data_IF_606060744261
#
_entry.id   IF_606060744261
#
_cell.length_a   1.000
_cell.length_b   1.000
_cell.length_c   1.000
_cell.angle_alpha   90.00
_cell.angle_beta   90.00
_cell.angle_gamma   90.00
#
_symmetry.space_group_name_H-M   'P 1'
#
loop_
_entity.id
_entity.type
_entity.pdbx_description
1 polymer ?
#
# COMPACT_ATOMS: atom_id res chain seq x y z
N UNK A 1 -4.11 -8.80 6.25
CA UNK A 1 -3.00 -8.82 4.40
C UNK A 1 -2.64 -7.96 3.78
N UNK A 2 -1.41 -8.02 3.08
CA UNK A 2 -0.87 -6.95 2.41
C UNK A 2 -1.01 -7.27 0.74
N UNK A 3 -1.02 -6.22 0.53
CA UNK A 3 -1.03 -6.53 -0.89
C UNK A 3 -2.40 -6.34 -1.81
N UNK A 4 -3.57 -6.36 -0.67
CA UNK A 4 -5.11 -6.58 -0.82
C UNK A 4 -5.62 -5.48 -1.78
N UNK A 5 -5.08 -3.99 -1.68
CA UNK A 5 -5.23 -2.63 -2.52
C UNK A 5 -6.28 -2.06 -1.58
N UNK A 6 -5.77 -2.09 0.05
CA UNK A 6 -6.28 -0.98 0.64
C UNK A 6 -5.74 0.65 0.61
N UNK A 7 -4.18 0.77 0.48
CA UNK A 7 -3.72 2.07 0.19
C UNK A 7 -3.87 3.16 -1.03
N UNK A 8 -4.66 1.71 -2.10
CA UNK A 8 -5.48 1.75 -3.47
C UNK A 8 -6.96 2.37 -3.44
N UNK A 9 -7.66 2.12 -2.80
CA UNK A 9 -8.75 2.16 -1.97
C UNK A 9 -8.85 3.67 -1.16
N UNK A 10 -8.57 3.58 -0.27
CA UNK A 10 -8.45 4.92 0.49
C UNK A 10 -7.50 5.98 -0.33
N UNK A 11 -6.81 5.78 -1.36
CA UNK A 11 -6.94 6.73 -2.34
C UNK A 11 -7.64 7.63 -3.29
N UNK A 12 -8.42 6.23 -3.87
CA UNK A 12 -9.88 6.78 -4.33
C UNK A 12 -10.48 7.69 -3.47
N UNK A 13 -10.88 7.20 -2.00
CA UNK A 13 -11.57 7.88 -1.81
C UNK A 13 -11.05 9.44 -1.08
N UNK A 14 -9.90 9.78 -1.31
CA UNK A 14 -9.01 11.16 -0.71
C UNK A 14 -9.63 11.94 -1.65
N UNK A 15 -9.61 11.04 -3.37
CA UNK A 15 -9.43 12.27 -4.45
C UNK A 15 -11.00 12.52 -4.19
N UNK A 16 -11.64 11.54 -4.33
CA UNK A 16 -13.21 11.97 -4.21
C UNK A 16 -13.65 12.92 -3.57
N UNK A 17 -12.95 13.03 -2.22
CA UNK A 17 -13.39 13.74 -1.41
C UNK A 17 -13.08 15.18 -1.62
N UNK A 18 -11.71 15.16 -2.55
CA UNK A 18 -11.07 16.79 -2.45
C UNK A 18 -11.55 16.94 -3.77
N UNK A 19 -12.86 16.42 -4.52
CA UNK A 19 -13.52 17.35 -5.55
C UNK A 19 -14.87 17.92 -4.72
N UNK A 20 -14.90 18.04 -3.24
CA UNK A 20 -15.81 17.99 -2.34
C UNK A 20 -15.06 19.63 -1.77
N UNK A 21 -15.62 20.73 -1.44
CA UNK A 21 -15.40 21.64 -1.30
C UNK A 21 -16.21 21.52 0.49
N UNK A 22 -16.51 21.02 0.99
CA UNK A 22 -17.31 20.97 2.22
C UNK A 22 -15.80 20.56 3.01
N UNK A 23 -15.20 19.62 2.39
CA UNK A 23 -14.46 18.54 3.17
C UNK A 23 -13.09 18.90 3.66
N UNK A 24 -12.16 19.28 4.40
CA UNK A 24 -10.36 19.79 4.19
C UNK A 24 -9.71 18.07 4.36
N UNK A 25 -9.12 17.49 3.13
CA UNK A 25 -8.72 15.89 3.55
C UNK A 25 -7.33 16.40 3.82
N UNK A 26 -6.99 15.23 4.51
CA UNK A 26 -5.07 15.43 5.38
C UNK A 26 -4.72 13.34 4.71
N UNK A 27 -3.77 13.39 4.27
CA UNK A 27 -3.39 12.34 3.79
C UNK A 27 -1.86 12.04 4.61
N UNK A 28 -2.22 11.11 5.61
CA UNK A 28 -0.50 10.70 6.30
C UNK A 28 -0.42 9.14 6.76
N UNK A 29 0.92 8.82 5.85
CA UNK A 29 1.40 7.15 5.87
C UNK A 29 2.02 7.38 7.43
N UNK A 30 1.55 6.17 7.92
CA UNK A 30 2.21 5.98 9.50
C UNK A 30 3.19 5.06 9.57
N UNK A 31 4.43 5.69 9.64
CA UNK A 31 5.40 4.95 10.08
C UNK A 31 5.08 3.36 10.78
N UNK A 32 6.09 2.46 10.28
CA UNK A 32 6.24 1.29 11.55
C UNK A 32 7.29 1.53 12.58
N UNK A 33 8.38 2.62 12.60
CA UNK A 33 8.73 2.98 13.67
C UNK A 33 8.26 4.22 14.59
N UNK A 34 6.87 3.50 14.78
CA UNK A 34 5.68 4.67 15.35
C UNK A 34 6.24 5.39 16.82
N UNK A 35 6.04 6.97 16.52
CA UNK A 35 5.60 7.37 18.04
C UNK A 35 4.60 8.20 17.78
N UNK A 36 3.96 8.52 19.12
CA UNK A 36 2.55 9.47 19.26
C UNK A 36 4.00 11.12 18.57
N UNK A 37 4.59 11.72 19.04
CA UNK A 37 5.25 12.75 18.65
C UNK A 37 5.86 12.88 17.31
N UNK A 38 5.95 11.47 16.56
CA UNK A 38 6.19 11.59 15.02
C UNK A 38 4.77 12.15 14.33
N UNK A 39 3.92 11.21 14.74
CA UNK A 39 2.70 11.23 14.28
C UNK A 39 1.83 12.75 14.78
N UNK A 40 2.17 13.04 15.19
CA UNK A 40 1.93 14.79 15.77
C UNK A 40 2.61 15.96 14.28
N UNK A 41 3.87 15.16 14.51
CA UNK A 41 4.66 16.17 13.55
C UNK A 41 4.15 15.85 11.80
N UNK A 42 3.45 14.90 11.15
CA UNK A 42 3.18 14.46 10.40
C UNK A 42 2.12 15.14 9.96
N UNK A 43 1.04 14.78 11.02
CA UNK A 43 -0.27 15.89 10.70
C UNK A 43 0.00 17.18 10.88
N UNK A 44 0.86 17.69 11.46
CA UNK A 44 1.42 19.65 11.67
C UNK A 44 1.49 19.72 11.00
N UNK A 45 2.63 18.79 9.96
CA UNK A 45 3.41 19.36 8.90
C UNK A 45 2.01 19.42 7.70
N UNK A 46 1.47 18.31 7.36
CA UNK A 46 -0.22 18.53 6.86
C UNK A 46 -0.85 19.48 6.97
N UNK A 47 -0.81 19.89 7.87
CA UNK A 47 -1.77 21.04 8.59
C UNK A 47 -1.07 22.51 8.27
N UNK A 48 0.54 22.78 7.57
CA UNK A 48 1.24 24.07 7.79
C UNK A 48 1.48 24.49 9.30
N UNK A 49 1.59 23.65 9.94
CA UNK A 49 2.04 23.59 11.91
C UNK A 49 3.40 23.76 11.84
N UNK A 50 4.03 24.43 12.69
CA UNK A 50 5.34 24.27 13.28
C UNK A 50 5.10 23.38 14.83
N UNK A 51 5.66 23.15 15.06
CA UNK A 51 5.60 22.23 16.38
C UNK A 51 7.25 22.13 16.97
N UNK A 52 8.59 22.60 16.55
CA UNK A 52 9.58 21.89 16.44
C UNK A 52 10.13 22.70 17.96
N UNK A 53 9.25 23.91 18.19
CA UNK A 53 9.53 24.69 19.84
C UNK A 53 8.57 23.98 20.86
N UNK A 54 7.87 22.80 20.42
CA UNK A 54 6.84 22.39 21.43
C UNK A 54 6.86 20.87 21.82
N UNK A 55 7.97 20.47 22.65
CA UNK A 55 8.03 19.44 23.55
C UNK A 55 7.23 18.07 23.81
N UNK A 56 6.03 18.98 24.20
CA UNK A 56 5.05 18.18 25.38
C UNK A 56 4.11 17.82 24.50
N UNK A 57 3.73 16.41 24.05
CA UNK A 57 3.31 15.91 23.91
C UNK A 57 1.39 16.24 23.58
N UNK A 58 1.64 16.45 24.98
CA UNK A 58 -0.24 17.30 25.66
C UNK A 58 -0.38 18.82 24.54
N UNK A 59 0.23 19.53 25.00
CA UNK A 59 0.21 20.81 24.59
C UNK A 59 0.65 20.75 22.49
N UNK A 60 1.32 19.53 22.37
CA UNK A 60 1.07 19.09 20.82
C UNK A 60 -0.48 18.91 20.60
N UNK A 61 -0.96 18.01 21.13
CA UNK A 61 -2.06 17.75 20.74
C UNK A 61 -2.98 18.35 21.14
N UNK A 62 -3.26 19.80 22.22
CA UNK A 62 -4.14 20.77 22.20
C UNK A 62 -3.86 21.94 21.02
N UNK A 63 -2.18 21.92 20.29
CA UNK A 63 -2.23 22.91 18.57
C UNK A 63 -3.09 21.85 17.75
N UNK A 64 -2.88 21.19 17.54
CA UNK A 64 -3.37 20.07 16.85
C UNK A 64 -5.06 19.32 16.94
N UNK A 65 -5.06 19.71 18.14
CA UNK A 65 -7.08 19.72 17.98
C UNK A 65 -7.87 21.06 17.82
N UNK A 66 -6.83 22.05 17.99
CA UNK A 66 -7.69 23.39 16.94
C UNK A 66 -7.26 23.86 16.05
N UNK A 67 -6.55 23.10 15.18
CA UNK A 67 -6.23 23.22 13.79
C UNK A 67 -7.26 22.40 13.09
N UNK A 68 -7.65 21.05 13.46
CA UNK A 68 -8.27 20.40 13.00
C UNK A 68 -9.83 20.54 12.92
N UNK A 69 -10.17 21.45 12.02
CA UNK A 69 -12.05 22.20 12.04
C UNK A 69 -12.81 21.01 11.91
N UNK A 70 -14.61 21.62 11.89
CA UNK A 70 -15.49 21.04 11.40
C UNK A 70 -15.17 20.65 10.26
N UNK A 71 -15.45 19.31 9.71
CA UNK A 71 -15.48 18.52 8.36
C UNK A 71 -13.79 18.80 7.92
N UNK A 72 -13.25 18.11 8.67
CA UNK A 72 -11.50 17.95 8.53
C UNK A 72 -11.80 15.89 8.02
N UNK A 73 -11.15 15.79 7.41
CA UNK A 73 -10.93 14.05 7.36
C UNK A 73 -9.80 13.90 7.09
N UNK A 74 -9.68 13.11 7.98
CA UNK A 74 -8.06 12.54 8.38
C UNK A 74 -7.58 11.15 7.63
N UNK A 75 -6.95 10.79 6.50
CA UNK A 75 -6.79 9.93 5.92
C UNK A 75 -5.25 8.93 6.87
N UNK A 76 -5.03 8.19 7.57
CA UNK A 76 -3.75 7.36 8.31
C UNK A 76 -3.69 6.35 7.54
N UNK A 77 -2.96 6.13 6.52
CA UNK A 77 -2.64 5.02 5.84
C UNK A 77 -1.38 4.04 6.25
N UNK A 78 -1.55 2.96 6.11
CA UNK A 78 -0.51 2.09 7.07
C UNK A 78 0.00 2.09 8.54
N UNK A 79 -1.25 1.79 9.38
CA UNK A 79 -1.02 1.64 11.03
C UNK A 79 -1.22 0.52 11.30
N UNK A 80 -0.13 0.29 11.92
CA UNK A 80 0.97 -0.99 12.58
C UNK A 80 0.46 -0.85 14.13
N UNK A 81 0.37 -0.10 15.07
CA UNK A 81 0.37 0.11 16.66
C UNK A 81 -0.99 0.68 16.96
N UNK A 82 -1.11 0.19 17.93
CA UNK A 82 -2.13 1.26 18.64
C UNK A 82 -1.85 2.36 19.49
N UNK A 83 -2.95 3.30 19.52
CA UNK A 83 -2.79 5.00 19.57
C UNK A 83 -4.37 5.55 20.40
N UNK A 84 -3.77 6.36 20.87
CA UNK A 84 -5.31 7.44 21.78
C UNK A 84 -5.22 8.48 20.63
N UNK A 85 -6.48 8.92 20.40
CA UNK A 85 -6.69 10.09 19.45
C UNK A 85 -6.68 11.13 20.08
N UNK A 86 -6.98 11.18 21.52
CA UNK A 86 -6.51 12.43 22.63
C UNK A 86 -5.44 12.75 22.36
N UNK A 87 -4.35 11.96 22.62
CA UNK A 87 -2.60 12.10 22.61
C UNK A 87 -2.10 12.64 21.30
N UNK A 88 -2.64 12.06 20.74
CA UNK A 88 -2.42 12.88 18.96
C UNK A 88 -3.27 14.19 18.56
N UNK A 89 -4.29 14.73 19.46
CA UNK A 89 -4.69 15.87 19.01
C UNK A 89 -5.96 15.82 18.10
N UNK A 90 -6.85 14.58 18.10
CA UNK A 90 -7.44 14.13 17.30
C UNK A 90 -9.10 14.19 17.77
N UNK A 91 -10.19 15.46 17.31
CA UNK A 91 -10.91 15.75 17.75
C UNK A 91 -12.05 14.78 17.62
N UNK A 92 -12.43 14.05 17.85
CA UNK A 92 -13.55 13.16 17.67
C UNK A 92 -15.14 13.56 18.05
N UNK A 93 -16.08 13.13 16.97
CA UNK A 93 -16.98 13.56 17.40
C UNK A 93 -17.83 14.07 16.62
N UNK A 94 -19.81 13.96 17.02
CA UNK A 94 -20.78 14.70 16.13
C UNK A 94 -20.48 16.17 15.24
N UNK A 95 -19.74 16.10 13.89
CA UNK A 95 -19.66 17.87 13.02
C UNK A 95 -18.46 18.05 13.08
N UNK A 96 -16.90 17.02 13.93
CA UNK A 96 -15.78 17.45 14.06
C UNK A 96 -15.24 16.35 12.69
N UNK A 97 -13.87 15.82 13.79
CA UNK A 97 -12.82 15.49 12.60
C UNK A 97 -13.09 14.26 12.28
N UNK A 98 -13.12 13.39 11.29
CA UNK A 98 -13.33 11.82 10.80
C UNK A 98 -12.02 11.07 10.09
N UNK A 99 -11.84 10.00 10.45
CA UNK A 99 -10.94 9.96 10.12
C UNK A 99 -11.22 8.22 9.45
N UNK A 100 -10.64 8.23 8.31
CA UNK A 100 -10.07 6.56 7.56
C UNK A 100 -8.65 6.24 8.35
N UNK A 101 -8.77 4.78 8.43
CA UNK A 101 -7.38 4.25 8.67
C UNK A 101 -7.46 2.99 7.81
N UNK A 102 -6.32 2.52 7.39
CA UNK A 102 -5.89 1.30 6.83
C UNK A 102 -4.66 0.62 7.41
N UNK A 103 -5.32 -0.96 7.98
CA UNK A 103 -4.10 -1.51 8.89
C UNK A 103 -4.50 -3.33 8.13
N UNK A 104 -3.31 -3.74 7.77
CA UNK A 104 -3.35 -5.38 8.10
C UNK A 104 -4.44 -6.21 9.06
N UNK A 105 -4.32 -5.27 10.07
CA UNK A 105 -4.57 -5.84 11.33
C UNK A 105 -5.92 -5.40 11.79
N UNK A 106 -6.82 -7.05 11.90
CA UNK A 106 -8.62 -6.54 12.16
C UNK A 106 -8.40 -6.23 13.51
N UNK A 107 -7.58 -7.22 14.45
CA UNK A 107 -7.40 -6.46 15.96
C UNK A 107 -7.50 -5.59 16.44
N UNK A 108 -6.60 -4.60 15.48
CA UNK A 108 -6.03 -3.77 15.42
C UNK A 108 -7.12 -2.28 15.27
N UNK A 109 -8.12 -2.41 14.87
CA UNK A 109 -9.45 -2.19 14.63
C UNK A 109 -10.16 -2.07 15.55
N UNK A 110 -10.08 -3.51 16.18
CA UNK A 110 -10.96 -3.41 17.62
C UNK A 110 -10.51 -2.46 18.26
N UNK A 111 -9.38 -2.57 18.97
CA UNK A 111 -8.28 -1.73 19.95
C UNK A 111 -8.54 -0.30 19.65
N UNK A 112 -8.95 0.14 18.32
CA UNK A 112 -8.62 1.68 18.26
C UNK A 112 -9.91 2.03 18.54
N UNK A 113 -11.16 1.22 18.53
CA UNK A 113 -12.64 0.98 18.49
C UNK A 113 -13.07 1.66 16.87
N UNK A 114 -12.60 1.62 16.26
CA UNK A 114 -13.14 1.95 14.69
C UNK A 114 -14.73 1.36 14.88
N UNK A 115 -15.19 2.75 14.68
CA UNK A 115 -16.25 2.47 14.32
C UNK A 115 -17.15 1.97 13.17
N UNK A 116 -16.37 1.82 11.76
CA UNK A 116 -16.66 1.04 10.90
C UNK A 116 -15.87 0.37 10.48
N UNK A 117 -15.82 -1.22 9.91
CA UNK A 117 -14.78 -1.75 9.48
C UNK A 117 -14.77 -2.14 8.22
N UNK A 118 -13.96 -2.62 7.53
CA UNK A 118 -14.69 -2.47 6.05
C UNK A 118 -13.22 -3.55 5.49
N UNK A 119 -13.57 -5.31 5.04
CA UNK A 119 -12.61 -5.85 5.10
C UNK A 119 -12.02 -5.81 3.76
N UNK A 120 -10.88 -5.67 3.00
CA UNK A 120 -10.61 -5.67 1.50
C UNK A 120 -10.30 -7.02 1.58
N UNK A 121 -11.11 -7.09 0.61
CA UNK A 121 -10.91 -8.87 0.71
C UNK A 121 -9.77 -8.91 -0.92
N UNK A 122 -9.97 -10.14 -1.59
CA UNK A 122 -8.90 -10.39 -2.56
C UNK A 122 -10.02 -10.43 -3.84
N UNK A 123 -9.61 -9.88 -4.88
CA UNK A 123 -9.84 -9.95 -6.51
C UNK A 123 -11.36 -11.09 -6.89
N UNK A 124 -12.00 -11.31 -7.82
CA UNK A 124 -12.74 -12.54 -7.82
C UNK A 124 -12.10 -13.19 -8.90
N UNK A 125 -12.15 -13.98 -9.17
CA UNK A 125 -11.19 -14.48 -10.49
C UNK A 125 -11.41 -14.00 -11.73
N UNK A 126 -12.85 -13.54 -12.22
CA UNK A 126 -12.77 -12.55 -13.24
C UNK A 126 -12.08 -11.08 -13.24
N UNK A 127 -11.95 -10.76 -11.82
CA UNK A 127 -11.67 -8.95 -11.91
C UNK A 127 -9.95 -9.08 -11.45
N UNK A 128 -9.76 -10.38 -11.35
CA UNK A 128 -8.40 -11.02 -11.42
C UNK A 128 -7.60 -11.01 -12.50
N UNK A 129 -8.45 -11.16 -13.50
CA UNK A 129 -8.31 -11.68 -15.34
C UNK A 129 -7.63 -10.37 -15.87
N UNK A 130 -9.07 -9.60 -15.43
CA UNK A 130 -8.97 -8.54 -16.03
C UNK A 130 -7.71 -7.30 -15.57
N UNK A 131 -7.49 -7.25 -14.28
CA UNK A 131 -6.04 -6.88 -14.12
C UNK A 131 -5.26 -7.26 -14.71
N UNK A 132 -5.17 -8.92 -14.92
CA UNK A 132 -3.98 -9.35 -15.38
C UNK A 132 -3.48 -8.88 -16.77
N UNK A 133 -4.54 -9.43 -17.82
CA UNK A 133 -4.89 -8.74 -18.85
C UNK A 133 -4.28 -7.42 -19.18
N UNK A 134 -4.68 -6.29 -18.43
CA UNK A 134 -4.40 -4.64 -18.12
C UNK A 134 -3.12 -4.32 -18.14
N UNK A 135 -2.46 -5.35 -17.19
CA UNK A 135 -1.12 -4.94 -16.80
C UNK A 135 -0.29 -6.10 -18.02
N UNK A 136 -0.62 -6.85 -18.68
CA UNK A 136 0.31 -6.99 -19.72
C UNK A 136 0.18 -5.66 -20.90
N UNK A 137 1.39 -5.66 -21.49
CA UNK A 137 1.61 -4.97 -22.72
C UNK A 137 0.68 -4.84 -24.01
N UNK A 138 -0.16 -4.19 -24.20
CA UNK A 138 -1.14 -4.59 -25.66
C UNK A 138 -0.21 -5.69 -26.88
N UNK A 139 1.39 -4.91 -27.20
CA UNK A 139 1.81 -6.36 -27.65
C UNK A 139 1.79 -7.67 -27.29
N UNK A 140 1.37 -7.95 -25.87
CA UNK A 140 1.76 -9.41 -25.66
C UNK A 140 0.11 -9.85 -25.96
N UNK A 141 0.57 -10.71 -26.81
CA UNK A 141 -1.01 -11.25 -27.78
C UNK A 141 -0.69 -12.62 -27.11
N UNK A 142 -1.95 -12.63 -26.32
CA UNK A 142 -2.74 -14.24 -25.91
C UNK A 142 -3.79 -15.40 -26.71
N UNK A 143 -3.07 -15.77 -26.80
CA UNK A 143 -4.28 -16.67 -27.91
C UNK A 143 -3.73 -18.63 -27.66
N UNK A 144 -4.90 -18.94 -27.56
CA UNK A 144 -5.08 -20.77 -27.69
C UNK A 144 -4.65 -20.86 -26.58
N UNK A 145 -3.41 -21.93 -26.50
CA UNK A 145 -3.12 -22.73 -25.35
C UNK A 145 -2.15 -21.22 -24.33
N UNK A 146 -1.29 -20.35 -24.93
CA UNK A 146 -1.31 -19.25 -24.51
C UNK A 146 -1.79 -18.94 -23.29
N UNK A 147 -3.00 -18.49 -23.31
CA UNK A 147 -4.33 -17.49 -22.76
C UNK A 147 -4.37 -18.36 -21.38
N UNK A 148 -4.48 -20.06 -21.96
CA UNK A 148 -4.92 -20.69 -20.96
C UNK A 148 -3.96 -20.57 -19.76
N UNK A 149 -2.46 -20.89 -20.17
CA UNK A 149 -1.41 -21.12 -19.20
C UNK A 149 -1.60 -19.49 -18.94
N UNK A 150 -1.29 -18.20 -19.09
CA UNK A 150 -1.76 -16.72 -18.67
C UNK A 150 -2.26 -16.81 -17.45
N UNK A 151 -4.23 -17.53 -17.83
CA UNK A 151 -4.60 -17.46 -16.64
C UNK A 151 -4.51 -18.61 -15.73
N UNK A 152 -4.12 -19.41 -15.89
CA UNK A 152 -3.16 -20.02 -14.68
C UNK A 152 -2.19 -19.45 -13.89
N UNK A 153 -1.56 -18.67 -14.71
CA UNK A 153 -0.29 -18.27 -14.01
C UNK A 153 -1.09 -16.93 -12.99
N UNK A 154 -2.52 -16.25 -13.46
CA UNK A 154 -2.96 -15.36 -12.69
C UNK A 154 -3.73 -15.66 -11.54
N UNK A 155 -4.26 -17.08 -11.55
CA UNK A 155 -4.61 -17.95 -10.80
C UNK A 155 -3.83 -18.10 -9.39
N UNK A 156 -2.46 -18.38 -9.34
CA UNK A 156 -1.50 -18.28 -9.04
C UNK A 156 -1.36 -17.61 -7.85
N UNK A 157 -1.65 -16.47 -8.49
CA UNK A 157 -1.74 -14.81 -7.62
C UNK A 157 -2.91 -14.61 -6.37
N UNK A 158 -3.63 -15.27 -6.85
CA UNK A 158 -4.66 -15.73 -4.97
C UNK A 158 -4.86 -14.79 -5.62
N UNK A 159 -5.94 -13.79 -6.43
CA UNK A 159 -6.71 -12.53 -6.46
C UNK A 159 -6.05 -11.22 -5.67
N UNK A 160 -4.63 -11.11 -5.08
CA UNK A 160 -3.68 -10.38 -4.97
C UNK A 160 -3.22 -9.22 -5.86
N UNK A 161 -4.10 -8.08 -5.94
CA UNK A 161 -3.48 -7.11 -6.99
C UNK A 161 -2.05 -6.77 -7.14
N UNK A 162 -1.44 -6.81 -5.96
CA UNK A 162 0.08 -6.66 -5.75
C UNK A 162 0.61 -8.09 -6.68
N UNK A 163 0.41 -9.54 -5.98
CA UNK A 163 0.82 -10.43 -7.00
C UNK A 163 0.60 -10.28 -8.26
N UNK A 164 -0.57 -9.79 -8.96
CA UNK A 164 -1.25 -10.19 -10.14
C UNK A 164 -0.38 -9.18 -10.89
N UNK A 165 -0.14 -7.62 -10.53
CA UNK A 165 0.33 -6.64 -11.07
C UNK A 165 1.82 -7.32 -11.47
N UNK A 166 2.59 -7.59 -10.78
CA UNK A 166 4.04 -8.05 -10.35
C UNK A 166 4.26 -9.05 -11.24
N UNK A 167 3.19 -10.34 -11.12
CA UNK A 167 3.10 -11.22 -12.22
C UNK A 167 2.99 -10.88 -13.50
N UNK A 168 2.29 -9.90 -13.84
CA UNK A 168 1.66 -9.59 -15.53
C UNK A 168 3.13 -9.03 -15.82
N UNK A 169 3.36 -7.90 -15.12
CA UNK A 169 4.52 -6.59 -15.19
C UNK A 169 5.74 -7.76 -15.90
N UNK A 170 6.16 -8.48 -15.10
CA UNK A 170 6.93 -9.68 -15.40
C UNK A 170 7.17 -10.51 -16.44
N UNK A 171 5.67 -10.61 -17.02
CA UNK A 171 5.33 -11.66 -18.26
C UNK A 171 5.15 -10.76 -19.43
N UNK A 172 5.37 -9.23 -19.37
CA UNK A 172 5.01 -8.57 -20.19
C UNK A 172 6.03 -8.32 -21.70
N UNK A 173 5.68 -8.06 -22.77
CA UNK A 173 6.56 -8.70 -23.83
C UNK A 173 6.48 -9.97 -23.94
N UNK A 174 6.44 -11.37 -23.37
CA UNK A 174 6.86 -12.21 -23.77
C UNK A 174 5.50 -12.81 -24.44
N UNK A 175 6.07 -13.61 -25.77
CA UNK A 175 5.44 -14.14 -26.81
C UNK A 175 6.17 -15.82 -27.12
N UNK A 176 7.00 -16.20 -25.96
CA UNK A 176 7.42 -17.68 -26.36
C UNK A 176 6.26 -18.51 -25.06
N UNK A 177 5.29 -19.32 -25.58
CA UNK A 177 4.68 -20.57 -24.76
C UNK A 177 5.20 -21.09 -23.93
N UNK A 178 6.56 -21.50 -24.24
CA UNK A 178 7.62 -22.25 -23.07
C UNK A 178 7.98 -21.42 -22.04
N UNK A 179 8.31 -20.64 -22.00
CA UNK A 179 8.87 -19.19 -20.93
C UNK A 179 7.01 -18.99 -20.23
N UNK A 180 5.89 -18.98 -20.27
CA UNK A 180 4.60 -19.05 -19.80
C UNK A 180 4.58 -19.90 -18.89
N UNK A 181 5.19 -21.42 -19.41
CA UNK A 181 4.90 -22.81 -18.88
C UNK A 181 6.15 -22.97 -17.53
N UNK A 182 7.33 -22.50 -18.15
CA UNK A 182 8.06 -22.20 -17.25
C UNK A 182 7.96 -20.96 -16.02
N UNK A 183 7.13 -20.46 -16.26
CA UNK A 183 7.05 -19.48 -14.99
C UNK A 183 5.56 -20.34 -14.57
N UNK A 184 4.60 -20.89 -15.00
CA UNK A 184 3.55 -21.40 -14.12
C UNK A 184 4.21 -22.06 -13.09
N UNK A 185 5.16 -23.38 -13.71
CA UNK A 185 5.88 -24.59 -12.59
C UNK A 185 6.55 -23.65 -12.04
N UNK A 186 7.21 -22.50 -11.96
CA UNK A 186 8.17 -21.77 -11.03
C UNK A 186 7.08 -21.16 -9.69
N UNK A 187 6.31 -20.59 -10.41
CA UNK A 187 4.90 -20.05 -9.04
C UNK A 187 4.38 -21.53 -8.70
N UNK A 188 4.50 -22.67 -9.13
CA UNK A 188 3.79 -23.88 -8.07
C UNK A 188 4.78 -24.25 -6.94
N UNK A 189 6.31 -24.01 -7.60
CA UNK A 189 6.95 -24.33 -6.76
C UNK A 189 7.45 -23.59 -5.29
N UNK A 190 7.03 -21.71 -5.59
CA UNK A 190 7.35 -21.07 -4.55
C UNK A 190 6.13 -21.01 -4.10
N UNK A 191 5.97 -21.54 -2.66
CA UNK A 191 4.60 -21.48 -1.70
C UNK A 191 5.22 -21.90 -0.11
N UNK A 192 6.30 -21.42 0.50
CA UNK A 192 6.43 -21.11 1.23
C UNK A 192 6.89 -19.98 2.09
N UNK A 193 6.08 -18.94 2.77
CA UNK A 193 6.58 -17.73 3.53
C UNK A 193 7.08 -17.89 5.01
N UNK A 194 8.01 -17.28 5.47
CA UNK A 194 7.94 -17.37 7.00
C UNK A 194 7.36 -16.64 8.01
N UNK A 195 6.31 -15.95 7.30
CA UNK A 195 5.82 -15.06 8.32
C UNK A 195 3.96 -14.94 8.49
N UNK A 196 3.17 -14.83 8.92
CA UNK A 196 1.59 -14.98 8.69
C UNK A 196 1.03 -13.73 8.00
N UNK A 197 1.71 -12.14 8.10
CA UNK A 197 1.29 -11.49 7.75
C UNK A 197 2.01 -10.80 6.01
N UNK A 198 2.73 -11.76 5.91
CA UNK A 198 3.43 -11.83 3.93
C UNK A 198 3.96 -12.67 3.68
N UNK A 199 3.06 -14.36 4.29
CA UNK A 199 3.18 -15.32 3.47
C UNK A 199 2.26 -15.61 2.35
N UNK A 200 1.54 -14.57 1.84
CA UNK A 200 1.11 -14.74 0.31
C UNK A 200 1.60 -14.38 -0.48
N UNK A 201 2.48 -13.07 -0.14
CA UNK A 201 2.38 -12.15 -1.42
C UNK A 201 4.10 -12.46 -1.76
N UNK A 202 4.82 -12.70 -0.66
CA UNK A 202 6.61 -12.52 -0.81
C UNK A 202 6.85 -13.49 -1.51
N UNK A 203 6.54 -14.58 -1.69
CA UNK A 203 6.65 -15.96 -2.52
C UNK A 203 6.80 -15.03 -3.89
N UNK A 204 5.54 -14.58 -3.71
CA UNK A 204 5.48 -13.69 -5.76
C UNK A 204 6.81 -12.92 -5.87
N UNK A 205 7.08 -12.02 -4.91
CA UNK A 205 7.72 -10.78 -5.40
C UNK A 205 8.87 -11.04 -5.39
N UNK A 206 9.65 -12.53 -4.72
CA UNK A 206 10.71 -13.31 -4.63
C UNK A 206 11.28 -13.73 -5.84
N UNK A 207 9.98 -14.32 -6.65
CA UNK A 207 10.02 -15.04 -8.18
C UNK A 207 10.33 -13.81 -8.83
N UNK A 208 9.64 -12.63 -8.71
CA UNK A 208 9.63 -11.37 -9.89
C UNK A 208 11.16 -10.84 -10.01
N UNK A 209 11.73 -10.72 -8.71
CA UNK A 209 12.98 -10.14 -8.22
C UNK A 209 14.01 -11.27 -8.67
N UNK A 210 13.95 -12.52 -8.62
CA UNK A 210 15.07 -13.38 -9.56
C UNK A 210 14.53 -13.67 -11.06
N UNK A 211 13.88 -13.02 -11.41
CA UNK A 211 13.82 -12.84 -12.96
C UNK A 211 14.27 -11.47 -13.53
N UNK A 212 14.57 -10.51 -12.64
CA UNK A 212 15.56 -9.47 -12.98
C UNK A 212 16.85 -9.82 -13.54
N UNK A 213 17.02 -9.53 -14.48
CA UNK A 213 18.86 -9.17 -14.57
C UNK A 213 19.69 -8.47 -13.90
N UNK A 214 21.09 -8.75 -13.81
CA UNK A 214 22.18 -8.65 -12.47
C UNK A 214 22.47 -6.82 -12.64
N UNK A 215 22.05 -5.92 -13.15
CA UNK A 215 22.30 -4.78 -13.11
C UNK A 215 20.87 -4.48 -12.71
N UNK A 216 19.66 -4.52 -13.01
CA UNK A 216 17.94 -4.30 -13.27
C UNK A 216 17.72 -4.62 -11.43
N UNK A 217 18.83 -5.81 -10.62
CA UNK A 217 18.86 -6.78 -9.46
C UNK A 217 19.35 -5.92 -8.51
N UNK A 218 20.37 -5.33 -8.98
CA UNK A 218 21.13 -4.28 -8.09
C UNK A 218 20.80 -3.10 -7.91
N UNK A 219 19.85 -2.47 -8.87
CA UNK A 219 19.69 -1.14 -8.88
C UNK A 219 18.51 -1.31 -7.96
N UNK A 220 17.47 -2.28 -8.03
CA UNK A 220 16.67 -2.96 -7.01
C UNK A 220 17.21 -3.19 -5.63
N UNK A 221 17.85 -3.41 -5.12
CA UNK A 221 18.37 -3.37 -4.01
C UNK A 221 19.37 -2.20 -3.38
N UNK A 222 19.62 -1.29 -4.36
CA UNK A 222 19.92 -0.19 -3.63
C UNK A 222 18.95 0.74 -3.40
N UNK A 223 17.44 0.41 -3.76
CA UNK A 223 16.77 1.11 -2.77
C UNK A 223 16.20 0.88 -1.88
N UNK A 224 17.00 -0.55 -0.92
CA UNK A 224 16.51 -1.05 0.43
C UNK A 224 17.87 -0.07 1.38
N UNK A 225 18.70 0.70 0.57
CA UNK A 225 19.51 1.70 1.60
C UNK A 225 18.45 3.15 2.26
N UNK A 226 17.20 3.11 2.04
CA UNK A 226 16.47 4.23 1.64
C UNK A 226 15.75 3.89 3.33
N UNK A 227 15.30 5.07 3.82
CA UNK A 227 14.49 5.03 5.12
C UNK A 227 13.25 4.50 4.43
N UNK A 228 11.96 3.72 5.14
CA UNK A 228 10.65 3.18 4.89
C UNK A 228 9.81 4.40 4.50
N UNK A 229 9.02 4.25 3.09
CA UNK A 229 7.95 5.21 2.57
C UNK A 229 8.42 6.70 2.22
N UNK A 230 9.97 6.62 2.24
CA UNK A 230 10.52 8.05 2.04
C UNK A 230 10.43 8.26 0.25
N UNK A 231 10.38 9.66 -0.12
CA UNK A 231 10.13 10.22 -1.49
C UNK A 231 11.92 10.22 -2.07
N UNK A 232 12.06 9.31 -3.09
CA UNK A 232 13.23 8.96 -3.54
C UNK A 232 13.40 10.13 -4.95
N UNK A 233 14.00 10.85 -5.23
CA UNK A 233 14.69 11.42 -6.67
C UNK A 233 14.94 10.27 -7.28
N UNK A 234 14.10 10.30 -8.73
CA UNK A 234 14.46 9.89 -10.02
C UNK A 234 16.10 10.15 -10.19
N UNK A 235 17.02 11.23 -10.18
CA UNK A 235 18.05 11.35 -10.54
C UNK A 235 19.25 10.95 -9.07
N UNK A 236 18.69 10.78 -7.74
CA UNK A 236 19.80 10.60 -7.18
C UNK A 236 19.66 8.64 -7.41
N UNK A 237 18.47 8.06 -7.64
CA UNK A 237 18.86 6.71 -8.15
C UNK A 237 19.45 6.47 -9.45
N UNK A 238 19.41 6.86 -10.52
CA UNK A 238 19.81 7.26 -11.55
C UNK A 238 21.66 7.09 -11.47
N UNK A 239 21.75 7.85 -10.36
CA UNK A 239 23.39 8.16 -10.36
C UNK A 239 24.04 7.02 -9.56
N UNK A 240 22.99 6.36 -8.40
CA UNK A 240 23.61 5.73 -7.75
C UNK A 240 23.25 3.90 -8.37
N UNK A 241 22.68 3.94 -9.27
CA UNK A 241 22.66 2.60 -10.22
C UNK A 241 23.22 2.34 -10.68
#
# INVERSE_FOLDING_TARGET
MGGVGKTTLAKHIHNHLLERTQFKVYWITVSQEFSIKRLQDDIAKRLRLDLSHEDDEDSRAAILSRALVKQSVLILDDVWQEFSFEKIGIPLGANKCRVILTTRSLELCNRISCQRVFEAKTLATNEAWDLFKHTLDPKTVLHGEMEEIAKSVAKRCAGLPLGIITVAGSMRGVINVCEWRNALEQLKACSVGHDEMERDVFPILEWSFNRLNGCLRQCFLYCSLYPEDCYIKREELVIGC
#
